data_IF_133425803650
#
_entry.id   IF_133425803650
#
_cell.length_a   1.000
_cell.length_b   1.000
_cell.length_c   1.000
_cell.angle_alpha   90.00
_cell.angle_beta   90.00
_cell.angle_gamma   90.00
#
_symmetry.space_group_name_H-M   'P 1'
#
loop_
_entity.id
_entity.type
_entity.pdbx_description
1 polymer ?
#
# COMPACT_ATOMS: atom_id res chain seq x y z
N UNK A 1 29.66 31.45 1.23
CA UNK A 1 29.50 30.27 0.95
C UNK A 1 28.68 29.42 1.83
N UNK A 2 27.48 28.84 1.36
CA UNK A 2 26.83 28.04 2.49
C UNK A 2 26.75 26.33 1.88
N UNK A 3 27.55 25.83 2.79
CA UNK A 3 27.31 24.37 3.09
C UNK A 3 25.82 24.35 3.12
N UNK A 4 25.25 23.64 1.89
CA UNK A 4 24.35 22.67 2.30
C UNK A 4 25.28 21.31 2.19
N UNK A 5 25.34 20.58 3.04
CA UNK A 5 25.63 19.41 2.99
C UNK A 5 24.77 18.39 1.95
N UNK A 6 25.07 18.08 1.09
CA UNK A 6 24.06 16.94 0.34
C UNK A 6 23.79 15.54 1.55
N UNK A 7 23.07 15.24 2.32
CA UNK A 7 22.56 14.06 2.63
C UNK A 7 21.94 13.33 2.01
N UNK A 8 23.27 12.93 0.99
CA UNK A 8 23.11 11.69 0.55
C UNK A 8 22.81 10.63 1.24
N UNK A 9 21.33 10.55 2.21
CA UNK A 9 21.58 9.45 3.03
C UNK A 9 21.54 8.26 2.05
N UNK A 10 22.37 7.55 1.91
CA UNK A 10 22.28 5.87 1.97
C UNK A 10 21.00 5.30 2.78
N UNK A 11 19.73 5.66 2.14
CA UNK A 11 18.53 5.38 2.51
C UNK A 11 18.83 4.01 2.52
N UNK A 12 19.11 3.00 3.68
CA UNK A 12 18.77 1.57 3.50
C UNK A 12 17.35 0.88 3.35
N UNK A 13 16.77 0.66 1.89
CA UNK A 13 15.11 0.20 1.95
C UNK A 13 14.89 -0.56 3.36
N UNK A 14 14.05 -0.71 3.78
CA UNK A 14 13.84 -1.72 4.97
C UNK A 14 12.45 -2.46 4.24
N UNK A 15 13.08 -3.60 4.13
CA UNK A 15 12.58 -5.04 3.80
C UNK A 15 11.78 -4.83 4.97
N UNK A 16 9.78 -4.98 3.87
CA UNK A 16 8.18 -5.57 4.67
C UNK A 16 8.86 -6.97 5.09
N UNK A 17 8.73 -7.50 6.04
CA UNK A 17 8.64 -8.69 6.33
C UNK A 17 7.39 -9.06 6.61
N UNK A 18 6.53 -10.30 5.92
CA UNK A 18 5.12 -10.68 5.66
C UNK A 18 5.20 -11.38 7.78
N UNK A 19 4.81 -10.94 8.41
CA UNK A 19 4.02 -11.79 9.36
C UNK A 19 3.42 -12.97 9.36
N UNK A 20 2.74 -13.23 8.19
CA UNK A 20 1.89 -14.00 7.88
C UNK A 20 2.77 -14.53 6.45
N UNK A 21 3.37 -16.16 6.44
CA UNK A 21 3.57 -16.11 5.28
C UNK A 21 2.89 -16.68 4.03
N UNK A 22 1.38 -16.16 4.32
CA UNK A 22 0.64 -16.15 3.29
C UNK A 22 0.10 -14.71 2.62
N UNK A 23 1.02 -13.47 3.18
CA UNK A 23 0.54 -12.11 2.77
C UNK A 23 1.13 -12.28 1.09
N UNK A 24 -0.24 -11.89 0.67
CA UNK A 24 -0.18 -12.08 -1.02
C UNK A 24 -1.38 -11.68 -1.51
N UNK A 25 -1.27 -10.86 -2.26
CA UNK A 25 -2.23 -10.06 -3.47
C UNK A 25 -2.37 -11.28 -4.31
N UNK A 26 -3.58 -11.14 -4.15
CA UNK A 26 -3.63 -12.44 -5.92
C UNK A 26 -5.04 -11.22 -6.27
N UNK A 27 -5.49 -10.30 -6.51
CA UNK A 27 -6.47 -9.40 -7.36
C UNK A 27 -7.72 -9.53 -6.46
N UNK A 28 -7.69 -10.48 -5.36
CA UNK A 28 -9.18 -10.42 -4.36
C UNK A 28 -8.69 -9.76 -3.03
N UNK A 29 -10.10 -9.78 -2.13
CA UNK A 29 -9.63 -9.12 -0.83
C UNK A 29 -8.90 -7.63 -0.94
N UNK A 30 -8.74 -6.72 -1.77
CA UNK A 30 -7.72 -5.75 -1.78
C UNK A 30 -7.48 -4.84 -0.07
N UNK A 31 -8.79 -4.72 0.21
CA UNK A 31 -8.77 -4.10 1.44
C UNK A 31 -7.72 -4.79 2.72
N UNK A 32 -7.93 -6.06 2.96
CA UNK A 32 -7.73 -6.92 3.75
C UNK A 32 -5.86 -7.47 3.58
N UNK A 33 -5.84 -7.22 2.04
CA UNK A 33 -4.24 -7.17 1.82
C UNK A 33 -3.78 -6.03 1.98
N UNK A 34 -4.39 -4.57 1.65
CA UNK A 34 -4.11 -3.21 2.61
C UNK A 34 -3.73 -2.97 3.70
N UNK A 35 -4.62 -3.55 4.31
CA UNK A 35 -4.57 -3.56 6.10
C UNK A 35 -3.11 -4.50 6.57
N UNK A 36 -3.35 -5.98 5.84
CA UNK A 36 -2.40 -6.81 6.65
C UNK A 36 -1.02 -6.46 6.12
N UNK A 37 -0.96 -5.46 4.76
CA UNK A 37 0.57 -5.05 4.48
C UNK A 37 1.18 -3.55 4.88
N UNK A 38 0.36 -2.91 5.41
CA UNK A 38 0.09 -1.08 6.58
C UNK A 38 0.89 -1.69 7.48
N UNK A 39 0.11 -3.08 8.45
CA UNK A 39 0.64 -3.41 9.97
C UNK A 39 2.44 -4.37 9.42
N UNK A 40 2.23 -4.85 8.55
CA UNK A 40 4.01 -5.53 7.98
C UNK A 40 4.59 -4.50 8.54
N UNK A 41 4.37 -3.36 7.12
CA UNK A 41 5.26 -2.42 7.30
C UNK A 41 5.52 -1.12 8.37
N UNK A 42 4.13 -1.10 9.03
CA UNK A 42 4.27 -0.51 10.66
C UNK A 42 5.42 -1.14 11.30
N UNK A 43 5.49 -2.09 11.14
CA UNK A 43 6.01 -3.53 12.58
C UNK A 43 7.88 -3.15 11.93
N UNK A 44 7.95 -3.58 10.67
CA UNK A 44 9.25 -2.94 10.24
C UNK A 44 9.77 -1.91 10.74
N UNK A 45 9.07 -0.66 10.58
CA UNK A 45 9.43 0.87 10.65
C UNK A 45 9.74 0.88 8.87
N UNK A 46 8.79 0.48 8.00
CA UNK A 46 9.16 0.69 6.59
C UNK A 46 8.02 2.32 6.51
N UNK A 47 8.95 3.35 5.49
CA UNK A 47 8.69 4.68 4.82
C UNK A 47 7.30 4.28 3.99
N UNK A 48 6.54 5.11 3.82
CA UNK A 48 5.51 4.80 2.29
C UNK A 48 5.93 4.90 0.93
N UNK A 49 7.32 5.31 0.78
CA UNK A 49 7.90 5.56 -0.54
C UNK A 49 8.50 4.23 -0.62
N UNK A 50 9.10 3.38 0.70
CA UNK A 50 9.71 2.39 0.40
C UNK A 50 8.61 1.10 0.53
N UNK A 51 7.42 1.59 1.04
CA UNK A 51 6.35 0.43 0.68
C UNK A 51 5.71 0.31 -0.49
N UNK A 52 5.22 1.20 -1.33
CA UNK A 52 4.99 1.66 -2.71
C UNK A 52 6.33 0.69 -4.09
N UNK A 53 7.31 0.88 -3.34
CA UNK A 53 8.58 0.42 -4.10
C UNK A 53 8.55 -1.56 -3.79
N UNK A 54 8.01 -2.03 -2.49
CA UNK A 54 7.86 -2.85 -2.01
C UNK A 54 6.74 -3.80 -2.55
N UNK A 55 5.69 -2.99 -3.16
CA UNK A 55 4.10 -4.23 -2.79
C UNK A 55 4.47 -5.22 -4.58
N UNK A 56 5.36 -4.69 -5.26
CA UNK A 56 5.57 -5.32 -6.14
C UNK A 56 6.08 -6.96 -5.76
N UNK A 57 6.72 -6.95 -4.69
CA UNK A 57 7.24 -8.31 -4.42
C UNK A 57 5.85 -9.19 -3.41
N UNK A 58 5.09 -8.77 -3.04
CA UNK A 58 3.62 -9.21 -2.68
C UNK A 58 2.65 -9.81 -3.15
N UNK A 59 2.73 -9.38 -4.79
CA UNK A 59 1.39 -9.28 -5.73
C UNK A 59 2.36 -10.78 -6.53
N UNK A 60 0.88 -11.66 -6.51
CA UNK A 60 1.01 -12.88 -6.82
C UNK A 60 0.04 -13.13 -8.20
N UNK A 61 0.44 -14.00 -9.03
CA UNK A 61 -0.24 -13.44 -10.30
C UNK A 61 0.34 -12.66 -11.72
N UNK A 62 0.49 -12.80 -12.79
CA UNK A 62 1.29 -12.42 -13.61
C UNK A 62 0.15 -10.89 -14.31
N UNK A 63 -1.24 -11.36 -14.52
CA UNK A 63 -2.05 -10.19 -14.86
C UNK A 63 -2.37 -9.36 -13.38
N UNK A 64 -2.14 -9.63 -12.17
CA UNK A 64 -2.30 -8.68 -11.26
C UNK A 64 -1.46 -7.61 -11.54
N UNK A 65 0.27 -7.93 -11.46
CA UNK A 65 1.44 -7.21 -11.43
C UNK A 65 0.91 -6.43 -12.41
N UNK A 66 0.92 -7.08 -13.75
CA UNK A 66 1.00 -5.91 -15.03
C UNK A 66 -0.80 -4.81 -14.69
N UNK A 67 -1.21 -5.14 -14.09
CA UNK A 67 -2.20 -4.27 -13.07
C UNK A 67 -1.93 -3.27 -12.49
N UNK A 68 -1.01 -3.85 -11.33
CA UNK A 68 -0.22 -2.63 -10.50
C UNK A 68 0.27 -2.18 -10.82
N UNK A 69 1.60 -2.20 -12.27
CA UNK A 69 2.93 -1.73 -12.52
C UNK A 69 1.60 -0.60 -13.50
N UNK A 70 0.75 -0.68 -14.14
CA UNK A 70 -0.10 0.35 -15.10
C UNK A 70 -0.73 1.68 -13.98
N UNK A 71 -1.11 1.06 -12.68
CA UNK A 71 -1.62 1.98 -11.40
C UNK A 71 -1.11 3.22 -11.17
N UNK A 72 -1.91 4.35 -11.09
CA UNK A 72 -1.17 5.49 -10.59
C UNK A 72 -0.51 5.46 -8.92
N UNK A 73 0.48 6.33 -9.00
CA UNK A 73 1.73 6.15 -8.25
C UNK A 73 3.01 4.44 -7.82
N UNK A 74 1.94 3.88 -9.08
CA UNK A 74 3.39 2.42 -9.24
C UNK A 74 4.82 3.69 -9.46
N UNK A 75 4.70 4.45 -10.55
CA UNK A 75 5.57 4.98 -10.97
C UNK A 75 5.31 6.93 -11.08
N UNK A 76 6.08 7.64 -10.62
CA UNK A 76 6.77 7.40 -9.12
C UNK A 76 6.27 6.44 -7.81
N UNK A 77 7.00 6.27 -7.12
CA UNK A 77 6.14 5.34 -6.11
C UNK A 77 6.00 6.50 -5.10
N UNK A 78 4.54 6.55 -4.88
CA UNK A 78 3.46 7.35 -3.73
C UNK A 78 2.63 6.23 -3.20
N UNK A 79 3.01 5.39 -2.19
CA UNK A 79 1.59 4.68 -1.57
C UNK A 79 0.68 5.42 -1.39
N UNK A 80 0.10 6.53 -1.29
CA UNK A 80 -1.50 6.97 -0.94
C UNK A 80 -1.59 7.03 -2.26
N UNK A 81 -1.06 7.62 -3.42
CA UNK A 81 -1.93 7.40 -4.64
C UNK A 81 -2.03 6.06 -5.32
N UNK A 82 -1.29 5.04 -5.03
CA UNK A 82 -0.97 3.41 -5.49
C UNK A 82 -2.27 2.91 -4.58
N UNK A 83 -2.53 3.16 -3.55
CA UNK A 83 -3.50 2.42 -2.59
C UNK A 83 -4.60 2.87 -2.98
N UNK A 84 -5.15 4.54 -3.55
CA UNK A 84 -6.13 4.51 -3.49
C UNK A 84 -6.47 3.62 -5.11
N UNK A 85 -5.63 3.99 -6.06
CA UNK A 85 -5.76 3.15 -7.59
C UNK A 85 -5.94 1.75 -7.45
N UNK A 86 -5.57 1.05 -6.35
CA UNK A 86 -5.40 -0.19 -5.87
C UNK A 86 -7.50 -0.45 -5.77
N UNK A 87 -7.54 0.61 -4.63
CA UNK A 87 -8.84 0.30 -4.27
C UNK A 87 -9.97 0.55 -5.01
N UNK A 88 -9.70 1.76 -6.39
CA UNK A 88 -10.28 1.83 -6.82
C UNK A 88 -10.65 0.62 -8.20
N UNK A 89 -9.81 0.21 -8.59
CA UNK A 89 -9.75 -1.09 -9.01
C UNK A 89 -10.46 -2.31 -8.73
N UNK A 90 -9.80 -2.59 -7.83
CA UNK A 90 -9.63 -4.32 -7.03
C UNK A 90 -11.44 -4.18 -5.69
N UNK A 91 -11.56 -2.62 -5.63
CA UNK A 91 -12.14 -2.36 -4.24
C UNK A 91 -13.66 -2.84 -4.81
N UNK A 92 -13.67 -2.91 -5.96
CA UNK A 92 -15.87 -2.81 -6.66
C UNK A 92 -15.46 -4.57 -7.24
N UNK A 93 -14.50 -5.29 -7.20
CA UNK A 93 -14.53 -6.81 -7.40
C UNK A 93 -14.50 -7.19 -5.91
N UNK A 94 -14.19 -6.70 -4.89
CA UNK A 94 -14.58 -7.00 -3.49
C UNK A 94 -15.61 -6.57 -3.28
N UNK A 95 -16.28 -5.52 -3.30
CA UNK A 95 -17.37 -5.07 -2.72
C UNK A 95 -18.68 -5.91 -3.55
N UNK A 96 -18.46 -6.24 -4.69
CA UNK A 96 -19.30 -7.05 -5.30
C UNK A 96 -19.32 -8.42 -4.51
N UNK A 97 -18.45 -8.73 -4.20
CA UNK A 97 -18.41 -9.83 -2.68
C UNK A 97 -19.02 -9.37 -1.46
N UNK A 98 -18.68 -8.06 -1.05
CA UNK A 98 -19.19 -7.54 -0.02
C UNK A 98 -19.73 -6.49 0.26
N UNK A 99 -21.16 -6.38 0.45
CA UNK A 99 -21.71 -5.25 0.04
C UNK A 99 -21.62 -4.13 1.12
N UNK A 100 -22.31 -2.98 0.43
CA UNK A 100 -22.29 -2.15 1.14
C UNK A 100 -22.01 -1.55 2.27
N UNK A 101 -22.11 -2.00 3.04
CA UNK A 101 -22.06 -1.55 4.76
C UNK A 101 -20.70 -1.66 4.94
N UNK A 102 -19.76 -2.53 4.92
CA UNK A 102 -18.19 -2.47 4.42
C UNK A 102 -17.80 -1.76 4.50
N UNK A 103 -18.02 -0.66 3.61
CA UNK A 103 -17.39 0.70 3.08
C UNK A 103 -17.55 1.55 3.80
N UNK A 104 -18.54 2.40 4.08
CA UNK A 104 -18.76 2.93 4.67
C UNK A 104 -18.18 3.22 6.51
N UNK A 105 -18.41 1.63 6.90
CA UNK A 105 -17.25 1.80 8.36
C UNK A 105 -16.30 1.75 7.80
N UNK A 106 -15.16 1.11 6.89
CA UNK A 106 -13.70 1.64 6.62
C UNK A 106 -13.39 3.17 6.36
N UNK A 107 -14.02 3.75 5.80
CA UNK A 107 -13.86 5.31 5.15
C UNK A 107 -14.57 5.73 6.50
N UNK A 108 -14.91 5.87 7.37
CA UNK A 108 -15.04 6.37 9.01
C UNK A 108 -14.39 5.89 9.83
N UNK A 109 -13.59 4.72 9.61
CA UNK A 109 -12.57 4.20 10.28
C UNK A 109 -11.22 5.11 10.84
N UNK A 110 -11.10 5.12 8.82
CA UNK A 110 -9.60 5.88 8.58
C UNK A 110 -10.12 7.83 8.79
N UNK A 111 -11.03 8.23 8.66
CA UNK A 111 -11.91 9.67 9.63
C UNK A 111 -11.16 9.56 10.67
N UNK A 112 -11.78 8.50 11.56
CA UNK A 112 -11.93 8.68 13.01
C UNK A 112 -10.61 8.14 13.49
N UNK A 113 -9.27 7.84 12.87
CA UNK A 113 -8.17 7.60 13.16
C UNK A 113 -7.10 9.09 13.01
N UNK A 114 -7.77 10.08 13.01
CA UNK A 114 -7.34 11.01 12.56
C UNK A 114 -6.10 11.04 11.44
N UNK A 115 -6.61 11.70 10.45
CA UNK A 115 -5.66 12.54 9.22
C UNK A 115 -4.27 12.63 10.36
N UNK A 116 -3.56 12.42 9.11
CA UNK A 116 -2.02 12.43 9.69
C UNK A 116 -1.27 13.69 9.72
N UNK A 117 -0.92 14.31 10.89
CA UNK A 117 -1.40 15.52 11.16
C UNK A 117 -0.10 16.34 10.94
N UNK A 118 -0.32 17.75 10.40
CA UNK A 118 0.53 18.28 9.26
C UNK A 118 1.54 18.44 10.38
#
# INVERSE_FOLDING_TARGET
>A
MADAGVGSSNGKMVKIKPQDKSLGFNGNNVKRFLSDYELAARLDGTSDSDMAQQVRFFVHGKEVKDVLEMLDGFEPPNWALLKAAMLAHWGKVDIAKFTTQDLESLVQEWIDKGGVSS
#
